data_IF_229798859259
#
_entry.id   IF_229798859259
#
_cell.length_a   1.000
_cell.length_b   1.000
_cell.length_c   1.000
_cell.angle_alpha   90.00
_cell.angle_beta   90.00
_cell.angle_gamma   90.00
#
_symmetry.space_group_name_H-M   'P 1'
#
loop_
_entity.id
_entity.type
_entity.pdbx_description
1 polymer ?
#
# COMPACT_ATOMS: atom_id res chain seq x y z
N UNK A 1 93.13 -33.97 -20.71
CA UNK A 1 92.67 -33.10 -21.03
C UNK A 1 91.21 -33.60 -21.97
N UNK A 2 91.29 -34.92 -22.94
CA UNK A 2 90.58 -35.27 -23.77
C UNK A 2 89.16 -36.15 -22.97
N UNK A 3 90.29 -37.18 -21.60
CA UNK A 3 89.58 -38.16 -20.87
C UNK A 3 88.77 -37.21 -19.93
N UNK A 4 88.79 -36.09 -19.64
CA UNK A 4 87.73 -35.13 -18.53
C UNK A 4 86.95 -34.58 -19.68
N UNK A 5 87.04 -33.82 -20.96
CA UNK A 5 86.05 -33.50 -21.01
C UNK A 5 85.08 -35.09 -21.96
N UNK A 6 85.44 -36.23 -22.18
CA UNK A 6 84.34 -37.04 -22.01
C UNK A 6 83.77 -37.40 -20.82
N UNK A 7 83.95 -37.55 -19.93
CA UNK A 7 84.04 -37.67 -18.61
C UNK A 7 82.85 -36.98 -18.50
N UNK A 8 83.27 -35.43 -18.95
CA UNK A 8 81.73 -34.36 -18.66
C UNK A 8 80.57 -34.36 -19.57
N UNK A 9 80.88 -34.48 -20.84
CA UNK A 9 80.26 -34.69 -21.83
C UNK A 9 78.81 -36.36 -21.61
N UNK A 10 79.64 -37.30 -20.85
CA UNK A 10 78.64 -38.27 -19.94
C UNK A 10 77.35 -37.40 -19.43
N UNK A 11 78.20 -36.80 -17.99
CA UNK A 11 77.41 -36.62 -17.25
C UNK A 11 76.75 -35.73 -17.56
N UNK A 12 76.73 -34.48 -18.29
CA UNK A 12 76.15 -33.69 -19.04
C UNK A 12 74.76 -34.47 -20.21
N UNK A 13 75.03 -35.64 -20.28
CA UNK A 13 74.07 -36.55 -21.71
C UNK A 13 73.47 -37.52 -20.47
N UNK A 14 73.75 -37.75 -19.40
CA UNK A 14 72.80 -38.51 -18.37
C UNK A 14 71.82 -37.73 -17.31
N UNK A 15 72.14 -36.04 -17.20
CA UNK A 15 71.26 -35.45 -16.23
C UNK A 15 70.48 -34.90 -17.22
N UNK A 16 70.89 -34.26 -18.73
CA UNK A 16 70.03 -34.52 -19.92
C UNK A 16 68.62 -35.40 -19.85
N UNK A 17 69.26 -36.51 -19.81
CA UNK A 17 68.19 -37.66 -19.98
C UNK A 17 67.52 -37.90 -19.08
N UNK A 18 67.64 -37.61 -17.80
CA UNK A 18 67.14 -37.69 -16.64
C UNK A 18 65.95 -36.28 -16.65
N UNK A 19 66.53 -35.16 -17.02
CA UNK A 19 65.45 -33.81 -17.31
C UNK A 19 64.20 -34.00 -18.03
N UNK A 20 64.91 -34.86 -19.52
CA UNK A 20 63.45 -35.41 -20.02
C UNK A 20 62.54 -36.37 -19.82
N UNK A 21 62.91 -37.42 -19.01
CA UNK A 21 62.72 -38.24 -18.18
C UNK A 21 61.97 -37.49 -17.30
N UNK A 22 62.20 -36.38 -16.22
CA UNK A 22 61.70 -35.99 -15.60
C UNK A 22 60.45 -35.34 -16.40
N UNK A 23 60.36 -33.92 -17.14
CA UNK A 23 59.36 -33.23 -18.04
C UNK A 23 58.29 -34.32 -18.28
N UNK A 24 59.00 -35.30 -18.73
CA UNK A 24 57.96 -36.41 -19.74
C UNK A 24 57.05 -37.33 -18.92
N UNK A 25 57.70 -37.64 -17.71
CA UNK A 25 56.86 -37.87 -16.03
C UNK A 25 55.35 -36.47 -15.54
N UNK A 26 56.12 -35.68 -15.06
CA UNK A 26 55.34 -34.35 -15.01
C UNK A 26 54.13 -34.45 -16.01
N UNK A 27 54.97 -34.49 -17.04
CA UNK A 27 53.55 -33.86 -18.26
C UNK A 27 52.13 -35.05 -18.64
N UNK A 28 52.92 -36.37 -18.18
CA UNK A 28 51.49 -37.46 -17.59
C UNK A 28 50.89 -37.47 -17.00
N UNK A 29 51.46 -36.60 -15.67
CA UNK A 29 50.88 -36.58 -14.27
C UNK A 29 50.24 -35.26 -14.57
N UNK A 30 50.31 -34.13 -14.86
CA UNK A 30 49.07 -33.54 -15.42
C UNK A 30 47.81 -33.67 -16.30
N UNK A 31 48.40 -34.52 -17.44
CA UNK A 31 46.99 -35.08 -18.35
C UNK A 31 46.53 -35.74 -17.27
N UNK A 32 47.19 -36.87 -16.84
CA UNK A 32 46.14 -37.84 -16.21
C UNK A 32 45.30 -36.64 -14.77
N UNK A 33 45.75 -35.48 -14.31
CA UNK A 33 45.09 -34.90 -13.43
C UNK A 33 43.99 -33.83 -14.27
N UNK A 34 44.42 -33.30 -15.42
CA UNK A 34 43.27 -33.07 -16.43
C UNK A 34 42.32 -34.05 -16.96
N UNK A 35 42.38 -35.36 -16.82
CA UNK A 35 41.36 -36.04 -17.47
C UNK A 35 40.52 -36.64 -16.10
N UNK A 36 41.10 -36.32 -15.21
CA UNK A 36 40.48 -36.59 -13.90
C UNK A 36 39.40 -35.87 -13.33
N UNK A 37 39.96 -34.34 -14.11
CA UNK A 37 39.05 -33.45 -13.57
C UNK A 37 37.81 -32.89 -14.32
N UNK A 38 37.98 -33.24 -15.62
CA UNK A 38 37.06 -33.45 -16.94
C UNK A 38 36.36 -34.63 -16.63
N UNK A 39 36.59 -35.69 -16.05
CA UNK A 39 35.53 -36.79 -16.07
C UNK A 39 34.60 -36.08 -14.60
N UNK A 40 35.40 -35.68 -13.85
CA UNK A 40 34.64 -35.50 -12.60
C UNK A 40 33.84 -34.03 -13.17
N UNK A 41 34.06 -33.69 -14.10
CA UNK A 41 32.90 -31.95 -14.26
C UNK A 41 31.76 -32.62 -15.21
N UNK A 42 32.53 -33.75 -16.37
CA UNK A 42 30.94 -33.70 -16.93
C UNK A 42 30.41 -34.98 -15.56
N UNK A 43 30.61 -35.69 -15.07
CA UNK A 43 30.11 -36.48 -14.25
C UNK A 43 29.20 -35.41 -13.49
N UNK A 44 29.63 -34.05 -12.78
CA UNK A 44 29.06 -32.69 -12.63
C UNK A 44 27.62 -32.43 -13.35
N UNK A 45 28.09 -32.70 -14.86
CA UNK A 45 26.62 -31.91 -15.61
C UNK A 45 25.95 -32.78 -16.18
N UNK A 46 26.27 -33.95 -15.95
CA UNK A 46 25.29 -34.94 -16.43
C UNK A 46 24.42 -35.23 -14.69
N UNK A 47 25.06 -35.07 -13.85
CA UNK A 47 24.00 -34.77 -12.42
C UNK A 47 23.25 -33.45 -12.61
N UNK A 48 23.78 -32.88 -13.29
CA UNK A 48 23.07 -31.21 -13.33
C UNK A 48 22.08 -31.66 -14.31
N UNK A 49 22.28 -31.99 -15.19
CA UNK A 49 21.00 -32.60 -17.07
C UNK A 49 19.91 -33.03 -16.54
N UNK A 50 20.52 -34.33 -14.86
CA UNK A 50 19.49 -35.52 -14.83
C UNK A 50 18.93 -34.50 -13.48
N UNK A 51 19.19 -33.56 -13.08
CA UNK A 51 18.37 -32.90 -12.45
C UNK A 51 16.98 -31.83 -12.71
N UNK A 52 17.96 -31.47 -14.20
CA UNK A 52 17.30 -30.79 -14.85
C UNK A 52 16.28 -31.29 -15.85
N UNK A 53 16.51 -32.72 -15.90
CA UNK A 53 16.12 -33.84 -16.83
C UNK A 53 14.93 -34.59 -16.39
N UNK A 54 15.09 -34.42 -14.91
CA UNK A 54 13.79 -34.77 -13.84
C UNK A 54 12.48 -34.20 -14.39
N UNK A 55 11.57 -34.62 -14.55
CA UNK A 55 10.29 -33.66 -15.58
C UNK A 55 10.13 -33.25 -14.24
N UNK A 56 9.97 -31.55 -13.83
CA UNK A 56 9.79 -30.80 -12.90
C UNK A 56 8.87 -31.19 -12.20
N UNK A 57 9.18 -32.18 -11.23
CA UNK A 57 7.95 -32.16 -10.09
C UNK A 57 7.29 -30.73 -10.10
N UNK A 58 6.16 -30.69 -10.23
CA UNK A 58 6.20 -28.68 -9.82
C UNK A 58 6.30 -28.66 -8.93
N UNK A 59 7.15 -27.76 -9.00
CA UNK A 59 7.12 -26.97 -7.18
C UNK A 59 5.83 -26.71 -6.85
N UNK A 60 5.59 -27.90 -5.75
CA UNK A 60 4.03 -27.17 -5.46
C UNK A 60 4.32 -26.35 -4.86
N UNK A 61 3.90 -24.77 -5.44
CA UNK A 61 3.59 -23.72 -4.90
C UNK A 61 3.18 -24.14 -3.61
N UNK A 62 3.79 -24.13 -2.36
CA UNK A 62 3.28 -23.89 -1.28
C UNK A 62 2.20 -23.20 -1.25
N UNK A 63 1.03 -23.16 -1.46
CA UNK A 63 -0.42 -22.29 -1.55
C UNK A 63 -0.24 -21.98 -0.26
N UNK A 64 0.55 -20.78 0.37
CA UNK A 64 0.13 -20.16 1.43
C UNK A 64 -1.27 -19.71 1.56
N UNK A 65 -1.66 -20.54 2.38
CA UNK A 65 -3.61 -19.60 2.19
C UNK A 65 -3.37 -17.90 2.26
N UNK A 66 -4.22 -17.84 1.64
CA UNK A 66 -4.10 -16.07 2.01
C UNK A 66 -4.38 -15.77 3.41
N UNK A 67 -3.50 -14.56 3.57
CA UNK A 67 -3.70 -14.14 5.08
C UNK A 67 -5.46 -13.69 5.27
N UNK A 68 -6.13 -14.47 6.38
CA UNK A 68 -7.32 -14.15 6.39
C UNK A 68 -7.38 -13.28 7.45
N UNK A 69 -8.17 -11.67 7.63
CA UNK A 69 -8.00 -10.74 8.38
C UNK A 69 -9.79 -10.83 9.31
N UNK A 70 -9.96 -11.23 10.31
CA UNK A 70 -10.69 -11.82 11.20
C UNK A 70 -11.43 -10.16 11.52
N UNK A 71 -10.92 -9.31 11.82
CA UNK A 71 -11.83 -7.97 11.96
C UNK A 71 -12.27 -6.79 10.80
N UNK A 72 -11.90 -7.82 9.85
CA UNK A 72 -12.53 -7.55 8.11
C UNK A 72 -13.90 -8.65 7.94
N UNK A 73 -15.32 -7.78 7.80
CA UNK A 73 -16.08 -8.44 7.48
C UNK A 73 -16.95 -7.69 6.25
N UNK A 74 -18.01 -7.71 5.42
CA UNK A 74 -18.86 -7.18 4.24
C UNK A 74 -20.16 -7.88 4.89
N UNK A 75 -21.27 -6.96 5.25
CA UNK A 75 -22.86 -7.45 5.69
C UNK A 75 -23.53 -6.50 4.51
N UNK A 76 -22.90 -5.72 3.91
CA UNK A 76 -23.71 -5.38 2.60
C UNK A 76 -24.28 -4.26 2.70
N UNK A 77 -23.66 -3.32 3.60
CA UNK A 77 -24.40 -2.31 3.99
C UNK A 77 -23.78 -1.11 3.18
N UNK A 78 -24.39 -0.34 2.42
CA UNK A 78 -23.87 1.08 1.27
C UNK A 78 -22.51 1.26 2.23
N UNK A 79 -22.77 1.82 3.25
CA UNK A 79 -21.44 2.33 4.30
C UNK A 79 -19.86 1.83 4.10
N UNK A 80 -20.26 0.43 3.90
CA UNK A 80 -19.35 -0.49 4.05
C UNK A 80 -18.90 -0.93 2.48
N UNK A 81 -19.41 -0.72 1.62
CA UNK A 81 -19.30 -1.20 0.40
C UNK A 81 -17.48 -0.82 -0.61
N UNK A 82 -17.44 0.84 -0.40
CA UNK A 82 -16.19 1.59 -0.52
C UNK A 82 -15.27 0.77 -0.10
N UNK A 83 -15.51 1.49 1.66
CA UNK A 83 -14.14 0.85 1.85
C UNK A 83 -13.35 -1.09 1.58
N UNK A 84 -14.75 -1.33 1.81
CA UNK A 84 -14.34 -3.04 1.44
C UNK A 84 -14.25 -3.36 0.32
N UNK A 85 -14.48 -2.83 -1.01
CA UNK A 85 -13.52 -2.95 -2.14
C UNK A 85 -12.45 -2.17 -2.09
N UNK A 86 -12.02 -1.29 -1.77
CA UNK A 86 -10.90 -0.60 -1.71
C UNK A 86 -9.96 -1.76 -1.00
N UNK A 87 -9.92 -1.64 0.14
CA UNK A 87 -9.34 -2.89 0.87
C UNK A 87 -8.67 -4.07 0.01
N UNK A 88 -9.82 -5.53 -0.45
CA UNK A 88 -10.09 -5.80 -0.96
C UNK A 88 -9.33 -5.86 -1.97
N UNK A 89 -9.12 -4.96 -3.26
CA UNK A 89 -8.56 -4.65 -4.18
C UNK A 89 -6.89 -4.11 -4.22
N UNK A 90 -6.86 -4.09 -2.75
CA UNK A 90 -5.04 -3.73 -2.38
C UNK A 90 -4.53 -4.64 -2.06
N UNK A 91 -5.66 -5.31 -1.42
CA UNK A 91 -4.73 -7.23 -1.10
C UNK A 91 -4.93 -7.73 -2.01
N UNK A 92 -5.55 -8.17 -2.97
CA UNK A 92 -5.40 -8.91 -4.08
C UNK A 92 -3.93 -8.54 -4.71
N UNK A 93 -3.70 -7.27 -4.90
CA UNK A 93 -2.73 -7.11 -6.04
C UNK A 93 -1.47 -7.33 -4.82
N UNK A 94 -1.58 -6.89 -3.32
CA UNK A 94 -0.09 -7.72 -2.75
C UNK A 94 -0.11 -9.03 -2.68
N UNK A 95 -1.16 -9.98 -2.32
CA UNK A 95 -1.27 -11.52 -2.24
C UNK A 95 -1.25 -12.09 -3.72
N UNK A 96 -1.30 -11.39 -4.57
CA UNK A 96 -1.40 -11.78 -6.09
C UNK A 96 -0.85 -13.51 -6.63
N UNK A 97 0.27 -13.56 -6.16
CA UNK A 97 1.10 -14.98 -6.05
C UNK A 97 0.48 -16.00 -5.24
N UNK A 98 -0.35 -15.22 -3.99
CA UNK A 98 -0.58 -16.88 -2.99
C UNK A 98 -2.16 -17.42 -3.39
N UNK A 99 -2.69 -16.96 -4.69
CA UNK A 99 -4.29 -17.71 -5.26
C UNK A 99 -3.39 -18.48 -6.12
N UNK A 100 -4.60 -19.77 -6.50
CA UNK A 100 -4.24 -20.62 -7.32
C UNK A 100 -4.87 -20.28 -8.24
N UNK A 101 -6.19 -19.69 -8.66
CA UNK A 101 -6.81 -19.45 -9.81
C UNK A 101 -7.77 -18.37 -9.42
N UNK A 102 -8.51 -17.96 -10.42
CA UNK A 102 -9.19 -16.92 -10.33
C UNK A 102 -10.63 -17.09 -9.25
N UNK A 103 -11.04 -17.93 -9.47
CA UNK A 103 -12.14 -18.86 -8.60
C UNK A 103 -11.57 -18.97 -7.19
N UNK A 104 -10.46 -19.49 -6.83
CA UNK A 104 -10.42 -18.72 -5.46
C UNK A 104 -10.22 -17.57 -4.69
N UNK A 105 -9.40 -16.66 -5.90
CA UNK A 105 -9.67 -15.28 -5.25
C UNK A 105 -11.21 -15.01 -5.32
N UNK A 106 -12.37 -14.87 -5.30
CA UNK A 106 -13.72 -15.33 -5.56
C UNK A 106 -13.96 -15.44 -4.44
N UNK A 107 -13.69 -16.97 -4.31
CA UNK A 107 -14.14 -17.61 -2.85
C UNK A 107 -13.47 -16.87 -1.08
N UNK A 108 -12.60 -16.64 -1.43
CA UNK A 108 -10.88 -15.77 0.00
C UNK A 108 -12.40 -14.73 -0.34
N UNK A 109 -12.77 -13.76 -1.48
CA UNK A 109 -13.43 -12.50 -1.06
C UNK A 109 -14.98 -12.73 -0.55
N UNK A 110 -15.48 -13.87 -1.02
CA UNK A 110 -17.00 -14.35 -0.33
C UNK A 110 -16.88 -14.75 0.79
N UNK A 111 -15.67 -14.99 1.07
CA UNK A 111 -15.52 -15.85 2.84
C UNK A 111 -15.56 -14.53 4.40
N UNK A 112 -15.08 -13.28 3.42
CA UNK A 112 -16.19 -12.15 4.15
C UNK A 112 -17.03 -11.50 4.73
N UNK A 113 -17.89 -12.41 3.50
CA UNK A 113 -19.61 -12.08 4.11
C UNK A 113 -20.10 -12.66 4.74
N UNK A 114 -20.05 -11.73 5.98
CA UNK A 114 -21.07 -12.30 7.35
C UNK A 114 -21.75 -10.84 8.22
N UNK A 115 -21.90 -10.98 9.13
CA UNK A 115 -23.03 -9.91 9.92
C UNK A 115 -21.86 -9.95 10.66
N UNK A 116 -22.31 -8.39 11.41
CA UNK A 116 -21.13 -8.19 12.84
C UNK A 116 -21.11 -8.66 13.95
N UNK A 117 -22.32 -9.74 14.25
CA UNK A 117 -22.47 -10.75 14.86
C UNK A 117 -21.64 -12.02 14.60
N UNK A 118 -21.29 -12.42 13.52
CA UNK A 118 -20.73 -13.92 12.84
C UNK A 118 -21.63 -14.87 12.88
N UNK A 119 -23.00 -14.33 13.24
CA UNK A 119 -23.67 -15.68 13.84
C UNK A 119 -24.13 -16.35 12.51
N UNK A 120 -24.45 -17.85 12.33
CA UNK A 120 -25.05 -18.72 11.40
C UNK A 120 -26.52 -18.66 11.99
N UNK A 121 -27.56 -17.51 11.03
CA UNK A 121 -29.05 -17.45 10.43
C UNK A 121 -28.90 -15.90 11.17
N UNK A 122 -28.20 -14.90 10.83
CA UNK A 122 -28.64 -14.09 11.10
C UNK A 122 -28.46 -13.39 9.50
N UNK A 123 -29.48 -12.15 9.43
CA UNK A 123 -30.10 -11.72 7.81
C UNK A 123 -29.07 -11.22 7.29
N UNK A 124 -27.91 -11.83 6.44
CA UNK A 124 -26.57 -11.19 6.47
C UNK A 124 -27.34 -11.02 4.33
N UNK A 125 -26.98 -9.62 4.24
CA UNK A 125 -27.60 -9.14 2.71
C UNK A 125 -26.72 -9.82 1.82
N UNK A 126 -25.43 -9.62 2.29
CA UNK A 126 -23.97 -10.00 1.01
C UNK A 126 -23.67 -11.57 0.53
N UNK A 127 -24.01 -12.26 2.06
CA UNK A 127 -24.11 -13.26 2.18
C UNK A 127 -25.57 -14.48 0.98
N UNK A 128 -26.67 -13.42 1.29
CA UNK A 128 -27.77 -14.17 0.63
C UNK A 128 -27.62 -13.53 -1.11
N UNK A 129 -27.30 -12.33 -1.23
CA UNK A 129 -26.33 -12.29 -2.20
C UNK A 129 -25.93 -12.67 -2.94
N UNK A 130 -25.02 -13.58 -2.43
CA UNK A 130 -23.56 -14.42 -2.89
C UNK A 130 -24.81 -15.79 -3.04
N UNK A 131 -25.24 -16.17 -2.34
CA UNK A 131 -26.23 -17.42 -2.60
C UNK A 131 -27.09 -17.50 -3.57
N UNK A 132 -27.44 -16.07 -3.73
CA UNK A 132 -28.40 -16.31 -4.94
C UNK A 132 -27.94 -16.28 -6.53
N UNK A 133 -26.71 -16.05 -6.00
CA UNK A 133 -25.83 -15.41 -7.35
C UNK A 133 -24.37 -16.81 -7.72
N UNK A 134 -24.84 -17.75 -6.88
CA UNK A 134 -24.60 -19.25 -6.95
C UNK A 134 -25.60 -19.93 -7.35
N UNK A 135 -26.97 -19.59 -7.40
CA UNK A 135 -28.02 -20.00 -8.00
C UNK A 135 -28.11 -19.47 -9.18
N UNK A 136 -28.26 -18.72 -9.77
CA UNK A 136 -27.92 -18.45 -10.87
C UNK A 136 -26.81 -18.89 -11.86
N UNK A 137 -25.42 -18.75 -11.28
CA UNK A 137 -24.38 -19.33 -11.93
C UNK A 137 -24.75 -20.93 -12.35
N UNK A 138 -25.57 -21.66 -11.34
CA UNK A 138 -25.77 -22.77 -11.39
C UNK A 138 -26.99 -23.19 -12.67
N UNK A 139 -27.83 -22.15 -12.49
CA UNK A 139 -29.15 -22.44 -13.61
C UNK A 139 -28.06 -22.22 -15.14
N UNK A 140 -27.45 -21.33 -15.07
CA UNK A 140 -26.45 -20.51 -16.06
C UNK A 140 -26.07 -22.30 -16.88
N UNK A 141 -25.57 -23.14 -15.76
CA UNK A 141 -24.97 -24.53 -16.26
C UNK A 141 -26.40 -25.64 -16.42
N UNK A 142 -27.57 -24.89 -16.29
CA UNK A 142 -28.68 -26.50 -16.49
C UNK A 142 -28.70 -27.34 -15.11
N UNK A 143 -27.44 -26.24 -14.30
CA UNK A 143 -28.27 -27.43 -12.55
C UNK A 143 -29.10 -27.01 -11.88
N UNK A 144 -29.44 -27.55 -11.03
CA UNK A 144 -30.53 -27.23 -9.86
C UNK A 144 -30.10 -26.10 -9.10
N UNK A 145 -30.39 -25.32 -9.08
CA UNK A 145 -30.46 -23.52 -8.35
C UNK A 145 -30.41 -23.67 -6.55
N UNK A 146 -31.42 -25.07 -6.13
CA UNK A 146 -31.32 -24.82 -5.07
C UNK A 146 -30.01 -25.83 -3.79
N UNK A 147 -29.88 -26.63 -4.95
CA UNK A 147 -28.11 -27.20 -4.56
C UNK A 147 -27.16 -27.04 -5.34
N UNK A 148 -27.39 -25.80 -5.74
CA UNK A 148 -25.95 -24.68 -5.83
C UNK A 148 -24.56 -24.77 -5.19
N UNK A 149 -23.58 -25.34 -5.82
CA UNK A 149 -22.47 -25.81 -4.96
C UNK A 149 -21.14 -25.23 -5.34
N UNK A 150 -20.29 -24.58 -4.44
CA UNK A 150 -18.98 -24.40 -5.02
C UNK A 150 -18.16 -25.04 -5.61
N UNK A 151 -18.86 -26.70 -6.04
CA UNK A 151 -18.09 -27.31 -6.89
C UNK A 151 -18.30 -26.78 -8.26
N UNK A 152 -19.43 -26.56 -8.39
CA UNK A 152 -19.89 -26.41 -10.11
C UNK A 152 -18.70 -25.00 -10.40
N UNK A 153 -18.22 -24.89 -11.47
CA UNK A 153 -17.27 -23.64 -12.65
C UNK A 153 -18.52 -22.57 -12.59
N UNK A 154 -17.58 -21.63 -12.53
CA UNK A 154 -17.75 -20.01 -12.55
C UNK A 154 -17.63 -19.95 -14.06
N UNK A 155 -19.08 -19.66 -14.57
CA UNK A 155 -19.21 -19.42 -15.74
C UNK A 155 -20.32 -18.05 -15.44
N UNK A 156 -20.35 -17.37 -14.88
CA UNK A 156 -20.93 -16.04 -14.89
C UNK A 156 -19.82 -15.14 -15.12
N UNK A 157 -20.16 -13.82 -15.91
CA UNK A 157 -19.35 -13.15 -16.48
C UNK A 157 -18.37 -12.51 -15.14
N UNK A 158 -19.24 -12.23 -14.02
CA UNK A 158 -19.41 -11.67 -12.89
C UNK A 158 -18.62 -12.36 -11.73
N UNK A 159 -18.39 -13.50 -11.75
CA UNK A 159 -17.24 -14.61 -11.33
C UNK A 159 -16.02 -15.11 -12.07
N UNK A 160 -15.99 -14.72 -13.17
CA UNK A 160 -14.67 -15.27 -13.91
C UNK A 160 -13.75 -14.31 -13.66
N UNK A 161 -13.91 -12.94 -13.01
CA UNK A 161 -12.55 -12.23 -12.95
C UNK A 161 -12.62 -11.72 -10.87
N UNK A 162 -11.92 -12.14 -10.39
CA UNK A 162 -12.13 -11.10 -8.98
C UNK A 162 -12.23 -9.33 -9.20
N UNK A 163 -11.69 -8.73 -10.20
CA UNK A 163 -12.13 -7.13 -10.59
C UNK A 163 -13.52 -7.32 -10.93
N UNK A 164 -14.38 -7.86 -11.68
CA UNK A 164 -15.53 -8.15 -12.39
C UNK A 164 -16.35 -8.40 -11.08
N UNK A 165 -15.83 -9.30 -10.00
CA UNK A 165 -16.99 -9.51 -8.79
C UNK A 165 -16.99 -8.08 -7.79
N UNK A 166 -15.89 -7.89 -7.89
CA UNK A 166 -15.94 -6.60 -6.98
C UNK A 166 -16.78 -5.54 -7.32
N UNK A 167 -16.90 -5.32 -8.82
CA UNK A 167 -17.58 -3.77 -9.54
C UNK A 167 -18.92 -4.37 -9.46
N UNK A 168 -19.30 -5.58 -9.77
CA UNK A 168 -20.52 -6.25 -9.13
C UNK A 168 -21.24 -5.87 -7.95
N UNK A 169 -19.73 -6.04 -6.74
CA UNK A 169 -20.58 -5.88 -5.28
C UNK A 169 -20.72 -4.45 -5.13
N UNK A 170 -20.04 -3.55 -5.80
CA UNK A 170 -20.29 -1.71 -5.88
C UNK A 170 -21.56 -1.78 -6.52
N UNK A 171 -21.80 -2.60 -7.94
CA UNK A 171 -22.96 -1.70 -8.19
C UNK A 171 -24.44 -2.29 -7.61
N UNK A 172 -24.16 -3.61 -6.73
CA UNK A 172 -25.32 -4.14 -5.84
C UNK A 172 -25.59 -3.12 -4.47
N UNK A 173 -24.50 -2.82 -4.20
CA UNK A 173 -24.43 -2.32 -2.79
C UNK A 173 -23.96 -0.72 -2.41
N UNK A 174 -23.94 0.03 -3.94
CA UNK A 174 -23.72 1.31 -3.90
C UNK A 174 -24.33 2.22 -3.30
N UNK A 175 -24.18 2.84 -2.47
CA UNK A 175 -25.10 4.14 -2.00
C UNK A 175 -25.00 5.25 -3.27
N UNK A 176 -26.33 4.74 -4.60
CA UNK A 176 -26.21 6.13 -4.98
C UNK A 176 -26.30 7.22 -4.96
N UNK A 177 -26.38 7.54 -3.59
CA UNK A 177 -25.96 9.17 -3.24
C UNK A 177 -24.56 9.55 -2.65
N UNK A 178 -23.65 8.48 -2.86
CA UNK A 178 -22.19 8.73 -2.71
C UNK A 178 -21.99 10.24 -2.94
N UNK A 179 -21.84 10.50 -4.44
CA UNK A 179 -21.84 11.83 -4.95
C UNK A 179 -21.79 12.87 -4.03
N UNK A 180 -23.49 12.49 -3.48
CA UNK A 180 -24.41 14.18 -2.94
C UNK A 180 -24.37 14.06 -1.79
N UNK A 181 -23.69 12.61 -0.75
CA UNK A 181 -23.22 12.75 0.52
C UNK A 181 -21.66 13.17 0.57
N UNK A 182 -20.97 13.31 -0.42
CA UNK A 182 -19.58 13.87 -0.72
C UNK A 182 -19.90 15.38 -0.46
N UNK A 183 -20.56 15.62 -1.77
CA UNK A 183 -20.71 17.26 -1.71
C UNK A 183 -21.32 18.44 -0.25
N UNK A 184 -22.40 17.04 0.27
CA UNK A 184 -23.05 17.64 1.53
C UNK A 184 -21.50 17.67 2.81
N UNK A 185 -20.89 16.50 3.29
CA UNK A 185 -19.61 16.44 3.44
C UNK A 185 -18.66 17.60 3.59
N UNK A 186 -18.13 18.13 2.49
CA UNK A 186 -17.75 18.95 1.87
C UNK A 186 -18.09 20.04 2.28
N UNK A 187 -19.73 20.50 2.12
CA UNK A 187 -20.09 21.67 2.67
C UNK A 187 -20.21 21.79 4.53
N UNK A 188 -20.66 20.52 4.68
CA UNK A 188 -20.58 20.91 6.27
C UNK A 188 -19.17 20.63 7.14
N UNK A 189 -17.86 20.20 6.22
CA UNK A 189 -16.52 20.98 6.92
C UNK A 189 -16.46 21.83 7.07
N UNK A 190 -15.68 21.75 8.64
CA UNK A 190 -15.23 22.76 9.17
C UNK A 190 -14.02 22.68 9.84
N UNK A 191 -12.61 23.62 9.62
CA UNK A 191 -11.48 23.37 10.69
C UNK A 191 -11.73 23.13 12.19
N UNK A 192 -12.83 23.85 13.08
CA UNK A 192 -13.20 23.46 14.41
C UNK A 192 -11.62 23.86 15.31
N UNK A 193 -11.52 22.35 15.65
CA UNK A 193 -10.01 22.37 16.50
C UNK A 193 -8.96 21.88 15.94
N UNK A 194 -8.91 21.26 14.83
CA UNK A 194 -7.97 20.48 13.57
C UNK A 194 -6.86 21.84 13.35
N UNK A 195 -5.55 21.01 13.45
CA UNK A 195 -4.40 22.06 12.44
C UNK A 195 -5.25 22.33 11.05
N UNK A 196 -4.45 23.43 10.53
CA UNK A 196 -4.76 23.99 9.30
C UNK A 196 -4.03 22.33 8.52
N UNK A 197 -2.96 22.10 8.44
CA UNK A 197 -2.97 20.99 7.59
C UNK A 197 -3.47 19.74 7.50
N UNK A 198 -3.78 18.87 9.10
CA UNK A 198 -5.26 18.13 9.28
C UNK A 198 -6.14 18.42 8.41
N UNK A 199 -6.55 19.61 8.72
CA UNK A 199 -8.06 19.97 7.71
C UNK A 199 -7.98 19.99 6.67
N UNK A 200 -6.53 20.51 5.93
CA UNK A 200 -6.21 20.71 4.64
C UNK A 200 -6.24 19.14 3.72
N UNK A 201 -5.75 18.15 4.30
CA UNK A 201 -5.64 16.66 4.10
C UNK A 201 -7.03 16.10 4.03
N UNK A 202 -7.72 16.67 5.08
CA UNK A 202 -8.99 16.00 4.86
C UNK A 202 -10.36 16.85 3.48
N UNK A 203 -10.21 18.16 3.73
CA UNK A 203 -10.76 18.72 3.20
C UNK A 203 -10.01 18.20 1.50
N UNK A 204 -9.24 17.94 0.73
CA UNK A 204 -8.74 17.58 -0.55
C UNK A 204 -9.08 16.38 -0.73
N UNK A 205 -9.18 15.09 0.42
CA UNK A 205 -9.74 13.94 0.42
C UNK A 205 -11.46 14.19 0.16
N UNK A 206 -11.70 15.22 0.64
CA UNK A 206 -13.38 14.67 0.02
C UNK A 206 -13.86 16.09 -1.35
N UNK A 207 -12.75 16.59 -1.28
CA UNK A 207 -13.05 16.71 -2.75
C UNK A 207 -12.39 16.17 -4.46
N UNK A 208 -11.18 14.82 -3.96
CA UNK A 208 -11.27 14.08 -5.18
C UNK A 208 -12.69 13.68 -5.19
N UNK A 209 -13.44 13.13 -4.95
CA UNK A 209 -14.95 12.99 -4.90
C UNK A 209 -16.06 13.90 -5.12
N UNK A 210 -15.51 14.84 -5.65
CA UNK A 210 -16.59 16.27 -6.20
C UNK A 210 -15.87 16.84 -7.32
N UNK A 211 -16.47 16.56 -8.65
CA UNK A 211 -16.04 17.17 -9.95
C UNK A 211 -16.40 19.27 -9.19
N UNK A 212 -15.78 19.92 -9.20
CA UNK A 212 -16.05 21.30 -8.74
C UNK A 212 -15.06 22.50 -9.54
N UNK A 213 -15.51 23.31 -10.42
CA UNK A 213 -14.74 24.43 -10.58
C UNK A 213 -13.95 25.04 -9.39
N UNK A 214 -12.33 25.38 -9.52
CA UNK A 214 -11.53 26.24 -8.82
C UNK A 214 -12.38 27.51 -8.37
N UNK A 215 -12.72 27.81 -8.65
CA UNK A 215 -13.39 29.11 -7.62
C UNK A 215 -14.41 28.65 -6.60
N UNK A 216 -15.46 27.52 -7.21
CA UNK A 216 -16.15 27.08 -6.00
C UNK A 216 -15.70 26.01 -4.76
N UNK A 217 -14.20 25.50 -4.90
CA UNK A 217 -13.08 24.85 -4.43
C UNK A 217 -12.89 26.38 -3.54
N UNK A 218 -12.35 27.19 -4.03
CA UNK A 218 -12.05 28.80 -2.87
C UNK A 218 -12.98 29.28 -2.11
N UNK A 219 -14.07 29.38 -2.65
CA UNK A 219 -15.30 29.50 -2.15
C UNK A 219 -15.95 28.88 -0.58
N UNK A 220 -16.08 27.82 -0.84
CA UNK A 220 -16.40 26.29 0.25
C UNK A 220 -15.41 26.56 1.06
N UNK A 221 -13.81 26.35 0.46
CA UNK A 221 -12.66 26.44 1.72
C UNK A 221 -12.42 27.84 2.71
N UNK A 222 -13.28 28.78 2.18
CA UNK A 222 -13.40 29.87 2.68
C UNK A 222 -14.55 30.35 4.08
N UNK A 223 -15.28 29.54 3.57
CA UNK A 223 -16.49 28.91 4.59
C UNK A 223 -16.27 28.31 5.65
N UNK A 224 -15.01 27.12 5.42
CA UNK A 224 -14.83 25.69 5.90
C UNK A 224 -13.32 26.29 7.07
N UNK A 225 -12.30 27.00 6.39
CA UNK A 225 -11.26 27.19 7.59
C UNK A 225 -11.69 28.57 8.51
N UNK A 226 -10.83 28.01 9.71
CA UNK A 226 -11.53 29.49 10.85
C UNK A 226 -11.50 30.82 10.10
N UNK A 227 -12.50 31.27 10.41
CA UNK A 227 -12.91 32.87 10.25
C UNK A 227 -11.63 34.24 10.50
N UNK A 228 -10.98 33.53 11.27
CA UNK A 228 -9.54 34.42 12.12
C UNK A 228 -8.53 34.30 11.16
N UNK A 229 -8.53 33.50 10.20
CA UNK A 229 -7.90 33.38 9.35
C UNK A 229 -7.94 34.14 8.18
N UNK A 230 -9.34 34.30 8.17
CA UNK A 230 -9.52 34.70 6.66
C UNK A 230 -9.43 36.04 7.20
N UNK A 231 -10.19 36.43 8.12
CA UNK A 231 -10.14 37.94 8.65
C UNK A 231 -8.30 38.49 8.53
N UNK A 232 -7.50 37.65 8.75
CA UNK A 232 -6.04 37.82 9.31
C UNK A 232 -5.66 38.38 7.70
N UNK A 233 -6.10 37.49 6.46
CA UNK A 233 -5.65 37.00 5.37
C UNK A 233 -5.85 38.51 4.34
N UNK A 234 -7.05 39.12 4.64
CA UNK A 234 -7.94 40.30 4.10
C UNK A 234 -7.22 41.32 4.91
N UNK A 235 -7.19 41.34 5.59
CA UNK A 235 -6.26 42.40 6.75
C UNK A 235 -4.85 42.53 6.18
N UNK A 236 -4.16 41.64 5.71
CA UNK A 236 -2.55 41.64 5.61
C UNK A 236 -2.85 41.70 3.85
N UNK A 237 -4.25 41.27 3.09
CA UNK A 237 -4.18 41.66 2.11
C UNK A 237 -3.87 39.82 1.48
N UNK A 238 -4.58 40.10 -0.30
CA UNK A 238 -3.90 39.32 -0.68
C UNK A 238 -4.87 38.05 -0.64
N UNK A 239 -5.70 37.75 0.38
CA UNK A 239 -7.18 36.66 0.22
C UNK A 239 -7.37 36.55 -0.69
N UNK A 240 -8.29 37.83 -1.21
CA UNK A 240 -9.08 38.04 -2.29
C UNK A 240 -9.07 37.91 -3.65
N UNK A 241 -7.84 37.92 -3.75
CA UNK A 241 -6.69 37.83 -5.21
C UNK A 241 -6.23 36.34 -5.43
N UNK A 242 -6.42 35.79 -4.11
CA UNK A 242 -6.13 33.81 -4.62
C UNK A 242 -7.63 33.24 -5.58
N UNK A 243 -6.98 32.75 -6.66
CA UNK A 243 -7.96 32.24 -7.55
C UNK A 243 -7.45 30.81 -7.61
N UNK A 244 -6.62 30.43 -6.83
CA UNK A 244 -6.10 28.75 -6.62
C UNK A 244 -6.60 28.18 -5.35
N UNK A 245 -7.02 26.89 -5.05
CA UNK A 245 -7.08 26.31 -3.32
C UNK A 245 -5.97 26.22 -3.10
N UNK A 246 -4.87 25.65 -3.54
CA UNK A 246 -3.21 25.51 -3.45
C UNK A 246 -2.56 26.37 -2.54
N UNK A 247 -3.19 27.65 -3.67
CA UNK A 247 -2.11 29.25 -2.56
C UNK A 247 -2.93 29.66 -1.72
N UNK A 248 -4.26 29.39 -1.48
CA UNK A 248 -5.13 29.74 -0.35
C UNK A 248 -4.77 29.16 0.73
N UNK A 249 -4.75 27.40 0.50
CA UNK A 249 -4.81 26.76 1.98
C UNK A 249 -3.02 26.74 2.41
N UNK A 250 -1.54 27.24 1.38
CA UNK A 250 -0.39 27.77 1.67
C UNK A 250 -0.30 29.17 2.48
N UNK A 251 -1.35 29.74 2.54
CA UNK A 251 -1.39 31.22 2.83
C UNK A 251 -2.55 31.12 3.97
N UNK A 252 -3.08 30.18 4.01
CA UNK A 252 -4.14 29.85 5.43
C UNK A 252 -3.04 29.26 6.32
N UNK A 253 -2.17 28.30 5.92
CA UNK A 253 -0.89 27.72 6.75
C UNK A 253 0.11 28.93 7.45
N UNK A 254 0.80 29.50 6.79
CA UNK A 254 1.38 30.55 6.95
C UNK A 254 0.64 31.72 8.15
N UNK A 255 -0.59 32.27 8.02
CA UNK A 255 -1.12 33.19 8.53
C UNK A 255 -1.56 32.08 9.89
N UNK A 256 -1.71 30.74 10.13
CA UNK A 256 -2.01 30.07 11.30
C UNK A 256 -0.56 30.29 11.93
N UNK A 257 0.14 30.19 11.62
CA UNK A 257 1.21 30.78 12.49
C UNK A 257 1.65 31.76 13.48
N UNK A 258 1.16 32.74 12.36
CA UNK A 258 1.17 34.00 12.80
C UNK A 258 -0.08 34.10 13.51
N UNK A 259 -0.90 33.60 13.71
CA UNK A 259 -1.96 33.71 14.73
C UNK A 259 -1.77 33.35 15.93
N UNK A 260 -1.05 32.02 15.79
CA UNK A 260 -0.44 31.95 17.16
C UNK A 260 0.50 32.15 17.62
N UNK A 261 1.63 33.28 16.74
CA UNK A 261 2.60 34.17 17.73
C UNK A 261 1.26 35.18 17.69
N UNK A 262 0.58 35.87 17.44
CA UNK A 262 -0.07 37.20 18.26
C UNK A 262 -1.15 37.22 19.05
N UNK A 263 -1.54 35.84 19.25
CA UNK A 263 -2.35 35.00 20.38
C UNK A 263 -0.93 35.34 22.04
N UNK A 264 0.55 35.09 21.39
CA UNK A 264 1.44 35.27 22.63
C UNK A 264 1.48 36.86 23.43
N UNK A 265 1.49 37.42 21.97
CA UNK A 265 1.70 38.93 22.25
C UNK A 265 0.56 39.42 22.60
N UNK A 266 -0.71 39.70 22.50
CA UNK A 266 -2.03 39.99 22.49
C UNK A 266 -2.15 39.47 24.31
N UNK A 267 -2.12 38.27 24.65
CA UNK A 267 -2.23 37.91 25.89
C UNK A 267 -1.06 38.36 26.73
N UNK A 268 0.16 38.50 26.00
CA UNK A 268 1.37 39.46 26.92
C UNK A 268 0.84 40.99 27.02
N UNK A 269 0.15 41.71 26.12
CA UNK A 269 -0.05 42.88 26.36
C UNK A 269 -0.85 43.24 26.85
N UNK A 270 -2.19 42.42 27.02
CA UNK A 270 -3.37 42.52 28.43
C UNK A 270 -3.03 42.70 29.40
N UNK A 271 -2.38 40.95 29.50
CA UNK A 271 -1.29 41.30 31.18
C UNK A 271 -0.76 42.12 31.86
N UNK A 272 0.00 42.81 30.93
CA UNK A 272 0.91 44.19 31.36
C UNK A 272 -0.09 45.20 30.97
N UNK A 273 -1.25 44.94 30.43
CA UNK A 273 -1.95 46.83 30.45
C UNK A 273 -2.84 46.43 31.80
N UNK A 274 -3.23 45.00 32.47
CA UNK A 274 -4.17 44.59 33.62
C UNK A 274 -3.41 44.96 35.09
N UNK A 275 -1.81 44.43 34.61
CA UNK A 275 -0.59 44.87 35.75
C UNK A 275 0.15 46.39 35.80
N UNK A 276 -0.34 47.36 35.04
CA UNK A 276 0.00 48.26 35.17
C UNK A 276 -1.26 49.40 35.95
N UNK A 277 -2.44 48.75 35.75
CA UNK A 277 -4.11 49.58 36.02
C UNK A 277 -3.99 48.64 37.37
N UNK A 278 -3.61 47.91 37.55
CA UNK A 278 -3.53 47.29 39.31
C UNK A 278 -2.37 47.87 40.27
N UNK A 279 -1.05 48.37 39.68
CA UNK A 279 -0.39 48.69 40.08
C UNK A 279 -0.61 50.47 40.28
N UNK A 280 -1.39 50.95 39.54
CA UNK A 280 -1.98 52.62 39.70
C UNK A 280 -2.52 52.71 40.69
N UNK A 281 -3.77 51.64 40.98
CA UNK A 281 -4.66 51.54 42.16
C UNK A 281 -3.97 51.52 43.09
N UNK A 282 -3.20 50.69 43.43
CA UNK A 282 -2.53 50.32 44.48
C UNK A 282 -1.52 51.12 44.80
N UNK A 283 -0.86 52.57 44.03
CA UNK A 283 0.01 53.99 44.38
C UNK A 283 -1.03 55.07 44.62
N UNK A 284 -2.46 54.62 43.95
CA UNK A 284 -3.21 56.03 44.27
C UNK A 284 -3.39 55.52 45.81
N UNK A 285 -4.05 54.26 46.45
CA UNK A 285 -4.36 54.04 47.45
C UNK A 285 -3.24 54.27 48.45
N UNK A 286 -2.56 54.11 48.84
CA UNK A 286 -0.79 54.24 49.38
C UNK A 286 -0.62 56.11 49.38
N UNK A 287 -1.56 56.86 48.42
CA UNK A 287 -1.30 58.40 49.10
C UNK A 287 -2.21 58.86 50.01
N UNK A 288 -3.18 58.23 49.65
CA UNK A 288 -4.51 59.00 50.81
C UNK A 288 -4.03 58.11 52.31
N UNK A 289 -3.08 57.55 52.60
CA UNK A 289 -2.97 57.45 54.22
C UNK A 289 -1.50 58.12 54.83
N UNK A 290 -1.49 58.96 54.01
CA UNK A 290 -0.31 60.21 55.15
C UNK A 290 -1.23 61.95 55.04
#
# INVERSE_FOLDING_TARGET
MKIEMSKLQTVCHEEFMQLRSLIQQEFLQVRNTFDTVSSSTAVRFDRLESVSATPAVPVKKTFVNPVYYSHIYFSGAPKETNSFCFFMRNTLERLHSQFADMKHKVLWLAGYFCSESGQLGDVCPSYNWWRGLLGKNAQQQGLNSLTASLRADFVLDELQNAESFLVSIESTFSNHQEVEEARRALKAARQGSKTVEEFNIIFNSLLYSVDLPEASKCEIYDEAINQDIVRLGMFCGGWTSITTLQAKQDMAASLAMDLGGVGFYEKGVRQKAVNQLVNQQRSQHRSDDH
#
